data_IF_372666953717
#
_entry.id   IF_372666953717
#
_cell.length_a   1.000
_cell.length_b   1.000
_cell.length_c   1.000
_cell.angle_alpha   90.00
_cell.angle_beta   90.00
_cell.angle_gamma   90.00
#
_symmetry.space_group_name_H-M   'P 1'
#
loop_
_entity.id
_entity.type
_entity.pdbx_description
1 polymer ?
#
# COMPACT_ATOMS: atom_id res chain seq x y z
N UNK A 1 -5.08 -5.63 -20.36
CA UNK A 1 -5.93 -5.50 -18.75
C UNK A 1 -4.64 -4.74 -17.83
N UNK A 2 -4.44 -3.75 -17.19
CA UNK A 2 -3.54 -3.01 -15.96
C UNK A 2 -3.86 -3.72 -14.58
N UNK A 3 -3.45 -4.82 -14.41
CA UNK A 3 -3.17 -5.21 -12.58
C UNK A 3 -2.92 -3.93 -12.12
N UNK A 4 -3.53 -4.44 -10.71
CA UNK A 4 -3.21 -3.33 -9.82
C UNK A 4 -2.83 -4.04 -8.45
N UNK A 5 -2.02 -3.29 -7.78
CA UNK A 5 -2.30 -3.53 -5.91
C UNK A 5 -2.43 -2.95 -5.34
N UNK A 6 -2.78 -2.97 -3.95
CA UNK A 6 -3.81 -1.87 -3.06
C UNK A 6 -3.07 -2.67 -1.56
N UNK A 7 -2.73 -1.95 -0.62
CA UNK A 7 -2.93 -2.57 0.84
C UNK A 7 -3.64 -1.73 1.46
N UNK A 8 -3.90 -2.46 2.71
CA UNK A 8 -4.51 -1.90 3.94
C UNK A 8 -3.94 -2.25 4.82
N UNK A 9 -3.49 -1.39 5.48
CA UNK A 9 -2.23 -1.44 6.60
C UNK A 9 -3.27 -0.95 7.55
N UNK A 10 -2.75 -1.99 8.89
CA UNK A 10 -3.97 -1.94 10.21
C UNK A 10 -2.66 -1.54 10.82
N UNK A 11 -2.93 -0.80 11.81
CA UNK A 11 -2.34 0.11 13.19
C UNK A 11 -3.59 0.14 14.48
N UNK A 12 -3.64 -0.47 15.05
CA UNK A 12 -4.37 -0.72 16.72
C UNK A 12 -5.60 -0.52 16.03
N UNK A 13 -6.46 0.45 16.17
CA UNK A 13 -8.00 0.72 15.20
C UNK A 13 -8.02 0.85 14.17
N UNK A 14 -6.87 1.50 13.86
CA UNK A 14 -7.32 2.54 12.85
C UNK A 14 -6.51 1.84 10.96
N UNK A 15 -7.13 2.11 9.93
CA UNK A 15 -6.41 1.66 8.63
C UNK A 15 -5.89 2.79 8.50
N UNK A 16 -4.40 2.84 7.58
CA UNK A 16 -3.52 4.15 6.98
C UNK A 16 -4.59 4.11 5.70
N UNK A 17 -4.54 5.38 5.67
CA UNK A 17 -4.74 6.02 4.28
C UNK A 17 -4.25 7.24 3.39
N UNK A 18 -3.42 7.24 2.43
CA UNK A 18 -2.39 8.58 1.90
C UNK A 18 -3.45 9.68 1.58
N UNK A 19 -3.29 10.71 1.53
CA UNK A 19 -3.47 11.88 0.78
C UNK A 19 -2.46 12.12 -0.83
N UNK A 20 -4.01 11.82 -1.64
CA UNK A 20 -3.20 12.33 -3.12
C UNK A 20 -3.04 13.57 -3.10
N UNK A 21 -1.50 13.84 -3.45
CA UNK A 21 -0.87 14.74 -3.94
C UNK A 21 -1.65 16.00 -5.16
N UNK A 22 -1.10 17.24 -4.80
CA UNK A 22 -1.87 18.03 -5.94
C UNK A 22 -1.64 18.06 -7.11
N UNK A 23 -0.42 17.41 -7.73
CA UNK A 23 -0.69 16.70 -8.82
C UNK A 23 -1.26 15.41 -9.44
N UNK A 24 -2.15 15.33 -10.06
CA UNK A 24 -3.12 14.43 -10.80
C UNK A 24 -4.80 14.71 -11.26
N UNK A 25 -5.38 13.44 -11.58
CA UNK A 25 -6.63 13.33 -11.72
C UNK A 25 -7.69 13.68 -10.54
N UNK A 26 -7.37 13.62 -9.32
CA UNK A 26 -8.09 13.56 -8.14
C UNK A 26 -7.26 14.04 -6.83
N UNK A 27 -7.18 14.99 -6.53
CA UNK A 27 -6.52 15.50 -5.88
C UNK A 27 -6.75 15.42 -4.74
N UNK A 28 -6.14 15.95 -3.17
CA UNK A 28 -6.83 15.65 -1.71
C UNK A 28 -7.68 14.51 -1.30
N UNK A 29 -8.19 13.74 -2.47
CA UNK A 29 -8.50 12.59 -1.86
C UNK A 29 -7.91 11.68 -0.82
N UNK A 30 -8.39 10.80 -0.62
CA UNK A 30 -7.92 9.56 0.45
C UNK A 30 -7.94 8.39 -0.34
N UNK A 31 -6.46 7.39 -0.37
CA UNK A 31 -6.64 6.74 -1.62
C UNK A 31 -6.09 5.66 -0.29
N UNK A 32 -5.80 4.35 -0.90
CA UNK A 32 -5.08 3.19 0.17
C UNK A 32 -3.82 3.34 -0.76
N UNK A 33 -2.96 2.87 -0.12
CA UNK A 33 -1.46 2.91 -0.94
C UNK A 33 -1.57 1.66 -1.52
N UNK A 34 -0.58 2.01 -2.68
CA UNK A 34 -0.20 0.77 -3.62
C UNK A 34 -0.59 1.60 -5.29
N UNK A 35 -0.13 0.08 -5.81
CA UNK A 35 0.45 0.89 -7.20
C UNK A 35 0.42 -0.19 -8.47
N UNK A 36 0.90 0.26 -9.86
CA UNK A 36 0.60 -0.89 -10.86
C UNK A 36 1.38 -2.27 -11.05
N UNK A 37 1.13 -3.47 -11.01
CA UNK A 37 1.96 -4.45 -11.20
C UNK A 37 2.87 -4.63 -12.53
N UNK A 38 3.82 -4.58 -12.21
CA UNK A 38 4.88 -5.14 -13.13
C UNK A 38 5.15 -6.46 -13.68
N UNK A 39 5.13 -6.41 -15.02
CA UNK A 39 5.11 -8.07 -15.40
C UNK A 39 6.03 -9.04 -15.04
N UNK A 40 7.06 -8.83 -14.11
CA UNK A 40 8.19 -9.73 -13.47
C UNK A 40 7.98 -9.48 -11.58
N UNK A 41 6.42 -8.95 -11.68
CA UNK A 41 6.25 -8.83 -10.14
C UNK A 41 5.17 -9.67 -9.41
N UNK A 42 4.96 -10.01 -8.44
CA UNK A 42 4.22 -10.36 -7.52
C UNK A 42 3.80 -9.21 -7.22
N UNK A 43 2.19 -9.67 -6.75
CA UNK A 43 1.52 -8.73 -6.27
C UNK A 43 1.82 -8.14 -4.74
N UNK A 44 2.30 -9.09 -4.24
CA UNK A 44 3.30 -8.72 -2.73
C UNK A 44 4.50 -8.02 -2.99
N UNK A 45 5.47 -8.49 -4.04
CA UNK A 45 6.56 -7.70 -4.32
C UNK A 45 6.07 -6.19 -5.07
N UNK A 46 5.20 -6.22 -5.72
CA UNK A 46 4.53 -4.47 -5.85
C UNK A 46 4.02 -3.77 -4.74
N UNK A 47 3.47 -4.31 -3.65
CA UNK A 47 3.16 -3.36 -2.73
C UNK A 47 4.47 -3.41 -1.71
N UNK A 48 5.45 -4.60 -1.43
CA UNK A 48 6.62 -4.04 -0.42
C UNK A 48 7.20 -3.13 -1.35
N UNK A 49 7.53 -2.79 -2.73
CA UNK A 49 8.46 -1.62 -3.46
C UNK A 49 7.53 -0.77 -3.31
N UNK A 50 6.12 -0.45 -3.04
CA UNK A 50 5.89 0.78 -3.43
C UNK A 50 5.33 1.49 -2.07
N UNK A 51 5.13 0.30 -0.75
CA UNK A 51 5.14 0.96 0.54
C UNK A 51 6.36 1.14 1.46
N UNK A 52 7.43 0.94 0.70
CA UNK A 52 9.23 0.97 1.26
C UNK A 52 9.31 2.62 0.48
N UNK A 53 8.94 2.83 -0.74
CA UNK A 53 9.00 3.99 -0.85
C UNK A 53 8.72 5.04 -0.64
N UNK A 54 7.48 4.63 0.08
CA UNK A 54 6.47 5.73 0.83
C UNK A 54 7.32 5.63 2.15
N UNK A 55 7.99 5.42 3.07
CA UNK A 55 8.88 5.63 3.92
C UNK A 55 8.04 4.69 5.30
N UNK A 56 6.76 4.29 4.82
CA UNK A 56 6.35 3.25 6.57
C UNK A 56 7.83 2.79 6.74
N UNK A 57 7.51 2.40 8.13
CA UNK A 57 8.39 1.67 8.88
C UNK A 57 8.47 0.33 8.77
N UNK A 58 8.67 -0.48 9.51
CA UNK A 58 8.86 -2.08 9.23
C UNK A 58 7.28 -2.41 9.80
N UNK A 59 6.99 -3.09 8.57
CA UNK A 59 5.53 -3.57 8.17
C UNK A 59 5.94 -5.01 8.12
N UNK A 60 4.97 -6.22 8.56
CA UNK A 60 4.68 -7.27 8.44
C UNK A 60 3.85 -7.15 7.33
N UNK A 61 3.84 -7.89 6.35
CA UNK A 61 3.22 -8.24 4.94
C UNK A 61 2.05 -9.68 4.96
N UNK A 62 0.88 -9.63 4.84
CA UNK A 62 -0.17 -11.09 4.50
C UNK A 62 -0.12 -10.38 3.33
N UNK A 63 -0.52 -11.13 2.35
CA UNK A 63 -1.05 -10.83 0.88
C UNK A 63 -2.08 -11.74 0.39
N UNK A 64 -3.18 -11.27 0.31
CA UNK A 64 -4.53 -11.94 0.08
C UNK A 64 -4.76 -12.30 -1.67
N UNK A 65 -5.51 -12.64 -2.24
CA UNK A 65 -5.68 -12.95 -3.62
C UNK A 65 -5.87 -11.12 -4.45
N UNK A 66 -6.90 -10.70 -3.76
CA UNK A 66 -6.98 -9.32 -3.81
C UNK A 66 -6.13 -8.00 -3.51
N UNK A 67 -6.17 -8.08 -2.01
CA UNK A 67 -5.02 -6.89 -1.34
C UNK A 67 -4.21 -7.70 -0.09
N UNK A 68 -3.38 -6.75 -0.45
CA UNK A 68 -2.36 -7.26 0.68
C UNK A 68 -2.39 -6.57 2.00
N UNK A 69 -3.14 -7.57 3.16
CA UNK A 69 -2.83 -6.74 4.31
C UNK A 69 -1.59 -6.70 4.91
N UNK A 70 -1.36 -5.50 5.42
CA UNK A 70 -0.70 -4.94 6.10
C UNK A 70 -0.52 -4.42 7.76
N UNK A 71 0.28 -5.30 8.69
CA UNK A 71 0.32 -4.91 10.07
C UNK A 71 1.65 -4.44 10.77
N UNK A 72 1.48 -3.14 11.20
CA UNK A 72 2.65 -2.40 11.58
C UNK A 72 2.74 -2.67 13.14
N UNK A 73 3.86 -3.33 13.09
CA UNK A 73 4.43 -3.31 14.72
C UNK A 73 4.91 -2.34 15.54
N UNK A 74 4.15 -2.53 16.65
CA UNK A 74 4.59 -1.45 17.39
C UNK A 74 6.22 -1.47 17.70
N UNK A 75 7.21 -0.90 17.10
CA UNK A 75 8.56 -0.88 17.07
C UNK A 75 8.17 0.79 17.75
N UNK A 76 9.04 1.26 18.90
CA UNK A 76 9.11 2.06 19.93
C UNK A 76 10.25 2.65 19.13
#
# INVERSE_FOLDING_TARGET
MLEVCCAIILKDAGILTVQHGQEGSHPWKWEFPGGKIRSSETAKQCIVRETYFTRFGKIRTTATKTAVQLRMDKTI
#
